data_IF_975865819969
#
_entry.id   IF_975865819969
#
_cell.length_a   1.000
_cell.length_b   1.000
_cell.length_c   1.000
_cell.angle_alpha   90.00
_cell.angle_beta   90.00
_cell.angle_gamma   90.00
#
_symmetry.space_group_name_H-M   'P 1'
#
loop_
_entity.id
_entity.type
_entity.pdbx_description
1 polymer ?
#
# COMPACT_ATOMS: atom_id res chain seq x y z
N UNK A 1 -7.73 -14.80 29.30
CA UNK A 1 -7.80 -13.60 29.54
C UNK A 1 -8.93 -13.60 31.06
N UNK A 2 -8.50 -13.15 32.14
CA UNK A 2 -9.20 -12.83 33.32
C UNK A 2 -8.88 -11.49 33.90
N UNK A 3 -9.23 -10.83 34.98
CA UNK A 3 -8.76 -9.66 35.51
C UNK A 3 -7.39 -9.80 36.11
N UNK A 4 -7.60 -10.91 36.57
CA UNK A 4 -5.84 -11.36 37.57
C UNK A 4 -5.09 -12.36 37.12
N UNK A 5 -5.52 -13.25 36.00
CA UNK A 5 -5.20 -14.10 35.47
C UNK A 5 -4.91 -14.40 33.79
N UNK A 6 -4.13 -14.90 33.47
CA UNK A 6 -3.80 -15.62 32.20
C UNK A 6 -3.46 -16.88 31.85
N UNK A 7 -4.79 -17.97 31.77
CA UNK A 7 -4.67 -19.47 31.28
C UNK A 7 -4.57 -19.48 29.84
N UNK A 8 -3.62 -20.25 29.95
CA UNK A 8 -3.16 -20.99 28.45
C UNK A 8 -3.62 -22.04 28.34
N UNK A 9 -3.68 -22.51 27.24
CA UNK A 9 -4.83 -23.87 27.09
C UNK A 9 -4.58 -24.93 27.39
N UNK A 10 -3.23 -25.41 27.84
CA UNK A 10 -2.60 -26.17 28.95
C UNK A 10 -3.51 -26.00 29.66
N UNK A 11 -3.93 -25.17 30.75
CA UNK A 11 -4.46 -24.56 31.54
C UNK A 11 -3.11 -24.24 32.93
N UNK A 12 -2.09 -24.11 32.20
CA UNK A 12 -1.24 -23.29 33.37
C UNK A 12 -1.64 -21.51 33.34
N UNK A 13 -1.41 -21.25 34.30
CA UNK A 13 -1.84 -20.03 35.05
C UNK A 13 -1.00 -19.35 35.67
N UNK A 14 -1.03 -17.94 34.66
CA UNK A 14 -0.15 -16.91 34.90
C UNK A 14 -0.74 -15.35 35.43
N UNK A 15 0.07 -14.63 36.30
CA UNK A 15 -0.87 -14.00 37.16
C UNK A 15 0.20 -12.73 37.26
N UNK A 16 0.63 -12.27 36.05
CA UNK A 16 1.52 -11.05 35.29
C UNK A 16 0.68 -9.29 36.45
N UNK A 17 1.31 -8.77 37.14
CA UNK A 17 1.21 -7.69 37.59
C UNK A 17 1.09 -6.19 36.49
N UNK A 18 1.30 -6.56 35.50
CA UNK A 18 1.63 -6.01 34.51
C UNK A 18 1.51 -6.98 33.07
N UNK A 19 0.42 -5.80 31.63
CA UNK A 19 0.25 -7.02 30.66
C UNK A 19 0.91 -6.09 29.57
N UNK A 20 1.89 -6.47 28.77
CA UNK A 20 3.00 -5.69 27.85
C UNK A 20 1.68 -6.45 26.27
N UNK A 21 1.05 -5.44 25.59
CA UNK A 21 0.10 -6.05 23.98
C UNK A 21 1.18 -5.28 22.95
N UNK A 22 2.43 -6.29 22.44
CA UNK A 22 3.04 -6.15 21.35
C UNK A 22 2.73 -6.72 20.16
N UNK A 23 0.93 -6.21 19.70
CA UNK A 23 0.44 -7.35 18.80
C UNK A 23 0.67 -6.66 17.71
N UNK A 24 1.42 -5.39 17.70
CA UNK A 24 1.82 -4.96 16.12
C UNK A 24 0.29 -4.04 15.75
N UNK A 25 0.20 -3.91 14.59
CA UNK A 25 -0.79 -3.58 13.50
C UNK A 25 -1.78 -3.89 12.60
N UNK A 26 -2.96 -3.39 12.19
CA UNK A 26 -3.56 -3.97 10.80
C UNK A 26 -3.18 -3.16 9.77
N UNK A 27 -1.75 -3.64 9.23
CA UNK A 27 -0.84 -2.72 8.19
C UNK A 27 -1.40 -3.30 7.08
N UNK A 28 -2.45 -3.90 6.00
CA UNK A 28 -3.17 -4.42 5.22
C UNK A 28 -4.71 -3.78 4.88
N UNK A 29 -5.13 -3.08 6.29
CA UNK A 29 -6.53 -2.21 6.27
C UNK A 29 -5.96 -0.60 5.56
N UNK A 30 -5.62 -0.58 4.45
CA UNK A 30 -5.10 0.50 4.11
C UNK A 30 -6.42 1.78 4.49
N UNK A 31 -6.09 2.84 4.78
CA UNK A 31 -6.61 3.99 4.97
C UNK A 31 -8.09 4.01 5.99
N UNK A 32 -8.31 2.82 6.27
CA UNK A 32 -9.29 2.25 7.04
C UNK A 32 -9.59 3.61 7.76
N UNK A 33 -10.61 3.93 8.67
CA UNK A 33 -11.91 3.59 8.31
C UNK A 33 -12.70 4.62 7.29
N UNK A 34 -11.65 5.24 6.44
CA UNK A 34 -12.57 5.90 5.56
C UNK A 34 -13.23 5.61 4.73
N UNK A 35 -14.47 6.04 3.88
CA UNK A 35 -15.02 5.34 3.02
C UNK A 35 -14.94 6.21 1.70
N UNK A 36 -14.43 5.31 0.69
CA UNK A 36 -13.80 5.77 -0.94
C UNK A 36 -14.40 5.46 -1.77
N UNK A 37 -15.32 6.70 -2.27
CA UNK A 37 -16.17 6.01 -3.22
C UNK A 37 -15.70 6.81 -4.78
N UNK A 38 -14.82 5.69 -5.15
CA UNK A 38 -14.52 6.43 -6.79
C UNK A 38 -15.40 6.41 -8.07
N UNK A 39 -14.91 6.03 -8.90
CA UNK A 39 -15.36 6.14 -10.29
C UNK A 39 -16.55 5.09 -10.42
N UNK A 40 -17.85 5.86 -11.11
CA UNK A 40 -19.06 4.84 -11.38
C UNK A 40 -19.50 4.44 -9.93
N UNK A 41 -19.34 5.45 -8.56
CA UNK A 41 -19.82 5.06 -7.22
C UNK A 41 -19.33 3.76 -6.85
N UNK A 42 -18.37 3.24 -7.04
CA UNK A 42 -17.76 2.14 -6.63
C UNK A 42 -17.04 2.22 -5.21
N UNK A 43 -17.37 1.65 -3.87
CA UNK A 43 -16.04 1.98 -2.95
C UNK A 43 -14.71 1.08 -3.58
N UNK A 44 -13.68 1.61 -3.23
CA UNK A 44 -12.27 1.24 -3.36
C UNK A 44 -12.32 0.08 -2.27
N UNK A 45 -12.23 0.19 -1.31
CA UNK A 45 -12.36 -0.94 -0.09
C UNK A 45 -12.93 -1.90 -0.29
N UNK A 46 -13.77 -2.34 -1.36
CA UNK A 46 -14.54 -3.31 -1.50
C UNK A 46 -13.67 -3.96 -2.58
N UNK A 47 -13.47 -3.13 -3.88
CA UNK A 47 -12.59 -3.57 -5.32
C UNK A 47 -11.23 -3.99 -4.53
N UNK A 48 -10.43 -3.60 -3.50
CA UNK A 48 -9.16 -3.70 -2.63
C UNK A 48 -9.96 -5.75 -2.05
N UNK A 49 -10.86 -5.59 -1.24
CA UNK A 49 -11.00 -7.06 -0.37
C UNK A 49 -11.32 -7.69 -1.65
N UNK A 50 -11.96 -7.83 -2.52
CA UNK A 50 -12.25 -8.52 -3.57
C UNK A 50 -10.98 -9.12 -4.55
N UNK A 51 -9.84 -8.12 -5.19
CA UNK A 51 -9.12 -7.94 -6.03
C UNK A 51 -8.04 -7.81 -5.48
N UNK A 52 -7.61 -6.99 -4.50
CA UNK A 52 -6.49 -6.89 -3.91
C UNK A 52 -5.84 -5.80 -3.84
N UNK A 53 -5.23 -4.87 -3.40
CA UNK A 53 -4.89 -3.46 -3.15
C UNK A 53 -3.87 -3.34 -4.63
N UNK A 54 -4.23 -2.27 -5.16
CA UNK A 54 -3.97 -1.74 -6.31
C UNK A 54 -3.83 0.06 -6.29
N UNK A 55 -2.30 0.15 -7.22
CA UNK A 55 -2.80 1.79 -7.30
C UNK A 55 -1.30 2.12 -7.39
N UNK A 56 -1.23 2.48 -8.71
CA UNK A 56 0.22 3.24 -10.11
C UNK A 56 1.24 3.67 -8.96
N UNK A 57 2.39 3.39 -9.07
CA UNK A 57 3.45 3.88 -7.96
C UNK A 57 3.07 3.83 -6.39
N UNK A 58 2.13 3.51 -6.25
CA UNK A 58 0.92 3.31 -4.51
C UNK A 58 0.72 4.55 -4.75
N UNK A 59 0.28 5.48 -5.77
CA UNK A 59 0.11 7.35 -5.78
C UNK A 59 -0.94 7.37 -6.08
N UNK A 60 -1.83 6.57 -6.85
CA UNK A 60 -2.95 6.76 -7.64
C UNK A 60 -3.41 5.53 -8.14
N UNK A 61 -4.94 5.46 -8.21
CA UNK A 61 -5.74 4.25 -9.01
C UNK A 61 -6.21 4.87 -10.14
N UNK A 62 -6.39 4.36 -10.92
CA UNK A 62 -7.72 4.48 -11.89
C UNK A 62 -8.94 4.60 -11.60
N UNK A 63 -9.27 3.03 -10.49
CA UNK A 63 -10.38 3.52 -10.13
C UNK A 63 -11.03 4.66 -8.98
N UNK A 64 -9.97 5.52 -8.93
CA UNK A 64 -10.73 7.10 -7.90
C UNK A 64 -9.55 8.18 -8.91
N UNK A 65 -10.32 9.03 -9.60
CA UNK A 65 -9.44 10.24 -9.91
C UNK A 65 -9.27 10.83 -9.10
N UNK A 66 -8.36 11.85 -9.05
CA UNK A 66 -8.00 13.08 -8.07
C UNK A 66 -8.24 12.68 -6.71
N UNK A 67 -7.92 11.65 -6.27
CA UNK A 67 -7.41 11.22 -5.22
C UNK A 67 -5.61 10.58 -5.38
N UNK A 68 -5.09 11.12 -4.09
CA UNK A 68 -3.73 10.81 -3.85
C UNK A 68 -3.71 9.49 -3.22
N UNK A 69 -2.49 8.88 -2.87
CA UNK A 69 -2.42 8.04 -1.69
C UNK A 69 -0.38 8.33 -1.49
N UNK A 70 -0.47 8.40 -0.22
CA UNK A 70 1.14 8.58 0.62
C UNK A 70 1.30 7.26 1.26
N UNK A 71 2.61 6.95 1.27
CA UNK A 71 2.24 4.97 1.66
C UNK A 71 1.06 4.50 1.14
N UNK A 72 1.02 4.07 0.11
CA UNK A 72 0.13 3.43 -1.10
C UNK A 72 -0.13 2.07 -1.19
N UNK A 73 -0.46 1.07 -1.45
CA UNK A 73 -0.34 -0.29 -1.76
C UNK A 73 1.14 -0.61 -2.70
N UNK A 74 1.83 -1.53 -2.28
CA UNK A 74 3.27 -1.55 -2.42
C UNK A 74 4.61 -0.66 -2.33
N UNK A 75 4.09 -0.19 -1.39
CA UNK A 75 4.97 1.34 -1.14
C UNK A 75 6.18 1.11 0.16
N UNK A 76 5.43 0.29 1.34
CA UNK A 76 5.50 0.25 2.17
C UNK A 76 7.37 0.08 2.28
N UNK A 77 8.08 -0.21 3.06
CA UNK A 77 9.66 -0.41 2.88
C UNK A 77 9.81 -1.35 4.51
N UNK A 78 10.36 -2.60 4.38
CA UNK A 78 11.52 -3.07 5.08
C UNK A 78 12.61 -3.36 5.10
N UNK A 79 13.39 -2.62 4.02
CA UNK A 79 15.09 -2.44 3.67
C UNK A 79 15.23 -1.51 3.81
N UNK A 80 14.39 -0.47 3.35
CA UNK A 80 14.62 0.99 2.84
C UNK A 80 14.29 2.00 3.71
N UNK A 81 14.20 3.51 3.50
CA UNK A 81 13.68 4.79 3.84
C UNK A 81 12.26 5.13 3.52
N UNK A 82 11.35 4.74 4.49
CA UNK A 82 9.92 5.06 4.21
C UNK A 82 9.65 6.35 3.75
N UNK A 83 10.62 7.43 4.62
CA UNK A 83 10.61 8.79 4.58
C UNK A 83 11.27 9.35 3.23
N UNK A 84 11.95 8.80 2.52
CA UNK A 84 12.63 8.85 1.27
C UNK A 84 11.48 8.50 0.53
N UNK A 85 10.96 7.11 0.64
CA UNK A 85 9.98 7.09 -0.84
C UNK A 85 8.41 7.94 -0.47
N UNK A 86 8.31 8.63 0.88
CA UNK A 86 7.01 10.13 0.73
C UNK A 86 7.55 11.14 0.04
N UNK A 87 8.84 11.64 0.46
CA UNK A 87 9.17 12.75 -0.43
C UNK A 87 9.20 12.33 -1.83
N UNK A 88 9.39 11.42 -2.25
CA UNK A 88 9.34 11.06 -3.82
C UNK A 88 7.76 10.79 -4.30
N UNK A 89 7.07 10.53 -3.36
CA UNK A 89 5.36 10.73 -3.38
C UNK A 89 5.20 12.08 -3.60
N UNK A 90 5.62 12.97 -3.14
CA UNK A 90 5.10 14.07 -2.70
C UNK A 90 5.45 14.79 -3.88
N UNK A 91 7.02 14.99 -3.84
CA UNK A 91 7.72 15.27 -5.29
C UNK A 91 6.38 15.43 -7.01
N UNK A 92 6.00 13.65 -6.88
CA UNK A 92 5.48 13.60 -8.34
C UNK A 92 4.07 13.84 -8.11
N UNK A 93 3.66 14.24 -7.05
CA UNK A 93 2.37 14.26 -6.64
C UNK A 93 1.84 16.14 -6.95
N UNK A 94 2.67 16.54 -6.65
CA UNK A 94 3.29 17.96 -6.66
C UNK A 94 3.19 18.66 -8.03
N UNK A 95 3.39 17.62 -8.76
CA UNK A 95 4.03 17.43 -10.30
C UNK A 95 2.84 17.54 -10.85
N UNK A 96 2.42 16.33 -10.46
CA UNK A 96 0.57 16.03 -11.58
C UNK A 96 0.00 17.24 -11.22
N UNK A 97 -0.55 17.47 -10.05
CA UNK A 97 -1.03 19.42 -9.76
C UNK A 97 -0.81 20.11 -10.47
N UNK A 98 0.37 20.58 -10.66
CA UNK A 98 0.64 21.89 -11.13
C UNK A 98 0.50 21.33 -13.17
N UNK A 99 0.58 20.15 -13.38
CA UNK A 99 0.73 20.05 -14.87
C UNK A 99 -1.28 19.68 -14.92
N UNK A 100 -2.16 19.67 -13.87
CA UNK A 100 -3.62 19.90 -14.12
C UNK A 100 -4.03 21.23 -13.98
N UNK A 101 -3.14 22.30 -13.03
CA UNK A 101 -2.89 23.80 -13.57
C UNK A 101 -2.89 24.04 -14.84
N UNK A 102 -1.69 23.80 -15.39
CA UNK A 102 -1.25 23.98 -16.65
C UNK A 102 -2.20 24.28 -17.84
N UNK A 103 -2.57 22.80 -17.71
CA UNK A 103 -3.74 21.92 -18.74
C UNK A 103 -5.31 22.52 -18.51
N UNK A 104 -5.56 23.11 -17.57
CA UNK A 104 -6.54 23.55 -17.01
C UNK A 104 -7.61 22.05 -16.76
N UNK A 105 -6.95 21.13 -16.46
CA UNK A 105 -7.52 19.82 -16.57
C UNK A 105 -8.43 19.99 -14.90
N UNK A 106 -9.82 19.59 -15.07
CA UNK A 106 -10.46 19.20 -13.74
C UNK A 106 -10.21 17.50 -13.29
N UNK A 107 -9.88 16.94 -14.03
CA UNK A 107 -9.62 15.64 -13.63
C UNK A 107 -7.87 14.55 -14.15
N UNK A 108 -7.64 13.88 -12.96
CA UNK A 108 -6.62 13.21 -13.68
C UNK A 108 -7.23 11.89 -12.84
N UNK A 109 -6.22 10.77 -13.60
CA UNK A 109 -6.14 9.51 -13.72
C UNK A 109 -4.97 8.79 -14.11
N UNK A 110 -4.59 7.61 -13.79
CA UNK A 110 -4.02 6.78 -14.11
C UNK A 110 -5.03 5.51 -15.35
N UNK A 111 -4.04 5.51 -16.32
CA UNK A 111 -4.77 4.28 -17.16
C UNK A 111 -4.98 2.86 -16.57
N UNK A 112 -5.86 2.49 -16.98
CA UNK A 112 -5.82 1.00 -16.14
C UNK A 112 -4.91 0.07 -16.42
N UNK A 113 -4.34 0.02 -18.01
CA UNK A 113 -3.37 -0.35 -18.16
C UNK A 113 -2.02 -0.44 -18.04
N UNK A 114 -1.64 1.16 -17.18
CA UNK A 114 -0.55 1.31 -17.04
C UNK A 114 -0.48 1.19 -15.27
N UNK A 115 -1.93 1.23 -14.55
CA UNK A 115 -1.74 0.37 -13.11
C UNK A 115 -1.14 -1.39 -13.05
N UNK A 116 -2.06 -1.68 -13.95
CA UNK A 116 -2.01 -3.02 -14.12
C UNK A 116 -0.42 -3.96 -14.16
N UNK A 117 -0.03 -3.39 -15.50
CA UNK A 117 1.21 -3.23 -16.05
C UNK A 117 2.57 -3.42 -14.68
N UNK A 118 2.30 -2.11 -14.02
CA UNK A 118 2.89 -1.59 -12.67
C UNK A 118 2.86 -3.07 -11.66
N UNK A 119 1.41 -3.08 -11.39
CA UNK A 119 1.30 -4.19 -10.66
C UNK A 119 2.06 -5.49 -10.71
N UNK A 120 2.07 -5.79 -11.96
CA UNK A 120 2.34 -7.06 -12.74
C UNK A 120 4.20 -6.86 -12.35
N UNK A 121 4.33 -5.77 -12.49
CA UNK A 121 5.84 -5.80 -12.53
C UNK A 121 6.49 -5.42 -10.95
N UNK A 122 5.76 -5.35 -9.92
CA UNK A 122 5.75 -5.59 -8.73
C UNK A 122 5.54 -6.44 -8.10
N UNK A 123 4.48 -7.67 -8.39
CA UNK A 123 5.11 -8.69 -8.39
C UNK A 123 5.91 -9.79 -8.56
N UNK A 124 5.85 -9.69 -9.87
CA UNK A 124 7.36 -10.49 -10.89
C UNK A 124 8.62 -9.98 -9.66
N UNK A 125 9.16 -8.79 -9.60
CA UNK A 125 10.51 -8.51 -8.90
C UNK A 125 10.25 -8.84 -7.49
N UNK A 126 9.10 -9.49 -6.67
CA UNK A 126 8.95 -10.22 -5.33
C UNK A 126 9.95 -11.79 -5.69
N UNK A 127 9.88 -12.17 -6.81
CA UNK A 127 10.42 -13.62 -7.34
C UNK A 127 12.11 -13.71 -7.04
N UNK A 128 12.29 -15.04 -6.60
CA UNK A 128 13.49 -15.28 -5.58
C UNK A 128 13.90 -13.81 -4.88
N UNK A 129 13.18 -13.40 -4.15
CA UNK A 129 13.18 -12.63 -2.77
C UNK A 129 13.28 -13.45 -1.58
N UNK A 130 13.57 -13.18 -0.28
CA UNK A 130 13.41 -13.82 1.12
C UNK A 130 11.58 -13.13 1.35
N UNK A 131 10.79 -11.73 0.75
CA UNK A 131 9.63 -11.84 1.16
C UNK A 131 8.77 -12.74 0.40
N UNK A 132 9.00 -13.55 -0.62
CA UNK A 132 8.57 -14.29 -1.13
C UNK A 132 8.67 -15.97 -0.45
N UNK A 133 8.89 -15.86 0.55
CA UNK A 133 9.04 -17.26 1.19
C UNK A 133 8.01 -17.88 1.56
N UNK A 134 7.80 -19.09 1.95
CA UNK A 134 6.67 -19.59 2.37
C UNK A 134 6.24 -19.50 4.25
N UNK A 135 7.43 -18.90 4.43
CA UNK A 135 6.66 -18.16 5.93
C UNK A 135 5.91 -17.40 5.76
N UNK A 136 4.82 -17.06 6.79
CA UNK A 136 3.73 -16.42 7.07
C UNK A 136 4.35 -15.34 7.47
N UNK A 137 3.87 -14.56 6.68
CA UNK A 137 4.59 -12.66 6.62
C UNK A 137 2.90 -12.25 6.42
N UNK A 138 3.14 -10.76 7.40
CA UNK A 138 1.75 -9.95 7.13
C UNK A 138 2.17 -9.11 6.34
N UNK A 139 2.83 -9.44 5.27
CA UNK A 139 3.43 -8.50 4.24
C UNK A 139 2.38 -9.27 2.82
N UNK A 140 1.86 -10.26 3.15
CA UNK A 140 1.12 -11.00 2.01
C UNK A 140 -0.50 -11.21 2.58
N UNK A 141 -0.99 -10.84 1.61
CA UNK A 141 -2.78 -11.29 1.88
C UNK A 141 -3.10 -12.86 2.14
N UNK A 142 -4.47 -12.60 2.26
CA UNK A 142 -4.99 -14.75 2.08
C UNK A 142 -4.92 -15.10 0.58
N UNK A 143 -4.27 -14.56 -0.37
CA UNK A 143 -3.80 -14.78 -1.09
C UNK A 143 -2.46 -15.58 -1.37
N UNK A 144 -1.66 -15.34 -0.52
CA UNK A 144 -0.14 -14.53 -0.66
C UNK A 144 0.51 -13.49 -1.46
N UNK A 145 -0.53 -13.06 -1.89
CA UNK A 145 -0.01 -11.75 -3.04
C UNK A 145 0.68 -10.60 -1.75
N UNK A 146 1.76 -10.06 -2.00
CA UNK A 146 2.76 -9.36 -1.14
C UNK A 146 2.13 -7.73 -1.60
N UNK A 147 1.24 -7.34 -0.92
CA UNK A 147 0.44 -6.00 -0.91
C UNK A 147 1.07 -4.94 -0.21
N UNK A 148 1.85 -4.91 0.99
CA UNK A 148 2.66 -3.78 1.55
C UNK A 148 4.01 -3.13 1.05
N UNK A 149 4.80 -4.17 0.80
CA UNK A 149 6.60 -3.71 0.12
C UNK A 149 6.50 -3.42 -0.86
N UNK A 150 7.25 -2.74 -0.95
CA UNK A 150 8.43 -2.13 -2.77
C UNK A 150 9.70 -3.14 -2.65
N UNK A 151 9.58 -4.26 -3.33
CA UNK A 151 10.69 -4.94 -4.02
C UNK A 151 12.16 -3.95 -4.27
N UNK A 152 12.30 -3.19 -4.78
CA UNK A 152 13.64 -2.85 -4.90
C UNK A 152 14.08 -1.95 -4.48
N UNK A 153 14.97 -1.71 -4.78
CA UNK A 153 15.81 -0.50 -4.41
C UNK A 153 14.94 1.33 -4.54
N UNK A 154 15.13 2.08 -3.89
CA UNK A 154 14.92 3.51 -3.69
C UNK A 154 15.29 4.12 -4.78
N UNK A 155 16.44 4.07 -5.46
CA UNK A 155 16.68 4.83 -6.46
C UNK A 155 15.86 4.46 -8.26
N UNK A 156 15.28 3.30 -7.83
CA UNK A 156 14.37 2.80 -8.59
C UNK A 156 13.23 3.62 -8.71
N UNK A 157 13.32 4.05 -7.12
CA UNK A 157 11.03 4.11 -7.40
C UNK A 157 11.68 5.62 -7.10
N UNK A 158 12.79 6.66 -6.99
CA UNK A 158 12.79 7.83 -7.34
C UNK A 158 12.81 8.08 -8.90
N UNK A 159 13.91 7.44 -9.60
CA UNK A 159 14.01 7.39 -11.13
C UNK A 159 12.44 7.29 -11.45
N UNK A 160 11.51 6.06 -11.21
CA UNK A 160 10.07 6.25 -11.58
C UNK A 160 9.16 7.19 -11.32
N UNK A 161 9.53 7.92 -10.33
CA UNK A 161 8.66 9.15 -9.63
C UNK A 161 9.60 10.48 -9.98
N UNK A 162 10.66 10.55 -10.59
CA UNK A 162 11.07 11.88 -11.68
C UNK A 162 10.07 12.28 -12.73
N UNK A 163 9.39 11.02 -13.43
CA UNK A 163 9.01 11.00 -14.58
C UNK A 163 7.07 11.11 -14.20
N UNK A 164 6.76 12.29 -14.96
CA UNK A 164 4.84 12.05 -15.39
C UNK A 164 4.87 12.15 -16.51
N UNK A 165 4.06 11.37 -17.26
CA UNK A 165 4.28 11.49 -18.51
C UNK A 165 2.76 11.88 -18.38
N UNK A 166 2.11 12.77 -18.72
CA UNK A 166 0.73 12.92 -18.96
C UNK A 166 0.29 12.94 -20.57
N UNK A 167 -0.54 12.13 -20.70
CA UNK A 167 -1.16 11.94 -21.80
C UNK A 167 -2.57 12.91 -21.98
N UNK A 168 -3.15 13.99 -23.51
CA UNK A 168 -3.63 14.22 -23.60
C UNK A 168 -5.21 13.40 -23.61
#
# INVERSE_FOLDING_TARGET
>A
VSEKSIVNEDGTVHKPDVLILATGFQARDYFAPLKIIGRGGKDLHQKWKAEGPTAYLGIISHAAPNLFFLVGPNTATAHNSLLFQMECQVGWVVNAIKEMFQRQARTITVKREAEEKYMQFVQSSFDGTVWNSSCGSWYADERGVITLLWPKLLVTYYLSTAVLIVQN
#
